data_IF_862648826114
#
_entry.id   IF_862648826114
#
_cell.length_a   1.000
_cell.length_b   1.000
_cell.length_c   1.000
_cell.angle_alpha   90.00
_cell.angle_beta   90.00
_cell.angle_gamma   90.00
#
_symmetry.space_group_name_H-M   'P 1'
#
loop_
_entity.id
_entity.type
_entity.pdbx_description
1 polymer ?
#
# COMPACT_ATOMS: atom_id res chain seq x y z
N UNK A 1 -5.78 11.54 16.46
CA UNK A 1 -4.89 11.83 16.26
C UNK A 1 -4.72 12.00 14.71
N UNK A 2 -4.24 12.65 13.91
CA UNK A 2 -4.35 12.79 12.50
C UNK A 2 -3.19 12.59 11.96
N UNK A 3 -3.37 11.91 10.29
CA UNK A 3 -1.93 11.20 9.75
C UNK A 3 -2.20 11.78 8.58
N UNK A 4 -0.88 12.06 7.94
CA UNK A 4 -1.09 12.64 6.36
C UNK A 4 -0.24 11.41 5.38
N UNK A 5 -0.62 10.90 4.16
CA UNK A 5 0.35 10.12 3.37
C UNK A 5 0.68 10.60 2.31
N UNK A 6 1.80 10.56 1.78
CA UNK A 6 2.37 10.37 0.70
C UNK A 6 2.91 9.66 -0.31
N UNK A 7 2.16 9.70 -1.34
CA UNK A 7 2.13 7.86 -2.27
C UNK A 7 3.13 8.36 -3.44
N UNK A 8 3.64 7.51 -3.66
CA UNK A 8 4.33 6.93 -5.41
C UNK A 8 3.01 6.91 -6.25
N UNK A 9 2.22 7.66 -6.39
CA UNK A 9 1.23 7.32 -7.21
C UNK A 9 0.81 8.27 -8.46
N UNK A 10 -0.48 8.20 -9.27
CA UNK A 10 -1.11 9.21 -9.88
C UNK A 10 -1.62 10.03 -8.98
N UNK A 11 -2.41 11.44 -8.97
CA UNK A 11 -3.61 11.81 -8.55
C UNK A 11 -4.74 10.46 -9.15
N UNK A 12 -5.33 10.92 -7.64
CA UNK A 12 -6.72 9.64 -7.45
C UNK A 12 -6.47 8.63 -8.07
N UNK A 13 -4.92 7.97 -7.86
CA UNK A 13 -4.58 6.58 -8.13
C UNK A 13 -5.29 5.48 -7.28
N UNK A 14 -5.17 4.48 -7.10
CA UNK A 14 -5.90 3.45 -6.64
C UNK A 14 -5.11 3.40 -5.12
N UNK A 15 -4.03 3.35 -5.08
CA UNK A 15 -3.23 3.51 -3.60
C UNK A 15 -3.71 4.97 -2.79
N UNK A 16 -4.04 5.96 -3.18
CA UNK A 16 -4.79 7.17 -2.28
C UNK A 16 -6.14 6.60 -1.78
N UNK A 17 -7.02 5.44 -2.81
CA UNK A 17 -8.03 5.55 -1.82
C UNK A 17 -7.82 3.89 -0.81
N UNK A 18 -6.73 3.22 -1.10
CA UNK A 18 -6.31 1.90 -0.26
C UNK A 18 -5.93 2.56 0.78
N UNK A 19 -4.87 2.95 0.86
CA UNK A 19 -4.34 3.36 1.86
C UNK A 19 -4.90 3.81 3.11
N UNK A 20 -5.86 4.97 2.87
CA UNK A 20 -6.69 5.16 3.88
C UNK A 20 -7.80 4.50 4.46
N UNK A 21 -7.89 3.34 3.65
CA UNK A 21 -8.81 2.94 4.09
C UNK A 21 -8.55 1.56 4.61
N UNK A 22 -7.08 0.67 4.50
CA UNK A 22 -7.22 0.00 5.34
C UNK A 22 -6.42 0.87 6.89
N UNK A 23 -6.00 1.68 7.02
CA UNK A 23 -5.11 2.23 8.02
C UNK A 23 -6.88 2.80 8.83
N UNK A 24 -7.92 3.48 8.59
CA UNK A 24 -9.22 3.53 8.78
C UNK A 24 -9.71 2.43 9.93
N UNK A 25 -9.59 1.07 8.69
CA UNK A 25 -10.09 -0.28 9.04
C UNK A 25 -9.25 -0.83 10.75
N UNK A 26 -8.30 -0.54 10.16
CA UNK A 26 -7.11 -0.93 11.47
C UNK A 26 -7.24 0.06 12.99
N UNK A 27 -7.73 1.44 12.78
CA UNK A 27 -7.47 2.47 13.92
C UNK A 27 -8.88 3.20 13.44
N UNK A 28 -10.17 2.96 13.54
CA UNK A 28 -10.88 3.54 13.57
C UNK A 28 -11.26 5.66 13.63
N UNK A 29 -10.42 5.93 14.88
CA UNK A 29 -10.17 7.43 15.32
C UNK A 29 -9.63 7.71 14.70
N UNK A 30 -8.75 7.17 13.57
CA UNK A 30 -7.50 7.88 12.98
C UNK A 30 -8.04 8.71 12.27
N UNK A 31 -7.81 10.59 12.43
CA UNK A 31 -7.97 10.93 11.05
C UNK A 31 -7.29 11.28 10.08
N UNK A 32 -7.45 11.31 9.04
CA UNK A 32 -6.52 11.03 7.57
C UNK A 32 -6.95 11.83 6.89
N UNK A 33 -5.73 12.70 6.54
CA UNK A 33 -5.54 14.33 5.60
C UNK A 33 -5.62 13.45 4.16
N UNK A 34 -6.21 14.15 3.14
CA UNK A 34 -6.05 13.76 1.60
C UNK A 34 -4.48 13.35 1.81
N UNK A 35 -4.55 12.08 0.84
CA UNK A 35 -2.98 11.65 0.54
C UNK A 35 -2.83 12.65 -0.44
N UNK A 36 -1.65 13.23 -0.13
CA UNK A 36 -0.25 13.48 -1.57
C UNK A 36 -0.02 12.68 -2.78
N UNK A 37 0.16 12.99 -3.58
CA UNK A 37 0.29 12.04 -4.85
C UNK A 37 1.46 12.78 -5.41
N UNK A 38 3.09 11.96 -5.36
CA UNK A 38 3.67 12.28 -6.14
C UNK A 38 4.23 11.41 -7.61
N UNK A 39 3.43 10.95 -8.11
CA UNK A 39 2.95 10.46 -9.47
C UNK A 39 3.98 9.53 -9.71
N UNK A 40 5.49 9.54 -9.35
CA UNK A 40 6.93 8.64 -9.48
C UNK A 40 7.50 8.65 -8.46
N UNK A 41 9.03 7.44 -8.56
CA UNK A 41 9.61 7.78 -7.47
C UNK A 41 11.03 9.04 -7.63
N UNK A 42 11.01 9.76 -8.79
CA UNK A 42 12.08 10.55 -9.05
C UNK A 42 11.70 11.60 -8.35
N UNK A 43 10.17 12.43 -8.05
CA UNK A 43 9.08 12.90 -7.56
C UNK A 43 9.51 13.27 -6.02
N UNK A 44 9.53 11.47 -5.77
CA UNK A 44 9.25 11.66 -4.48
C UNK A 44 10.22 11.46 -3.66
N UNK A 45 11.04 10.84 -3.80
CA UNK A 45 12.42 11.55 -3.56
C UNK A 45 12.77 12.65 -3.11
N UNK A 46 12.56 13.02 -4.39
CA UNK A 46 12.95 14.98 -4.11
C UNK A 46 11.97 16.22 -3.39
N UNK A 47 10.67 15.37 -3.68
CA UNK A 47 9.41 16.62 -3.18
C UNK A 47 9.07 16.22 -1.76
N UNK A 48 9.09 14.70 -1.45
CA UNK A 48 8.60 14.27 -0.37
C UNK A 48 9.11 14.72 1.07
N UNK A 49 10.10 15.03 1.28
CA UNK A 49 10.30 16.34 2.58
C UNK A 49 9.67 17.45 2.54
N UNK A 50 9.53 18.02 1.70
CA UNK A 50 9.33 19.51 1.94
C UNK A 50 7.47 19.35 1.97
N UNK A 51 6.63 18.10 1.22
CA UNK A 51 5.56 17.62 1.31
C UNK A 51 5.62 17.59 2.87
N UNK A 52 6.29 16.84 3.37
CA UNK A 52 6.01 15.68 4.97
C UNK A 52 6.19 17.05 5.76
N UNK A 53 6.81 18.24 5.77
CA UNK A 53 7.05 19.37 6.57
C UNK A 53 5.54 20.23 6.52
N UNK A 54 5.16 20.14 5.29
CA UNK A 54 4.07 21.28 4.92
C UNK A 54 2.93 20.47 5.74
N UNK A 55 2.57 18.93 5.81
CA UNK A 55 1.56 18.34 6.28
C UNK A 55 1.94 18.51 8.19
N UNK A 56 2.86 18.66 8.34
CA UNK A 56 3.35 18.23 9.68
C UNK A 56 3.00 19.89 10.32
N UNK A 57 2.76 20.93 9.76
CA UNK A 57 2.80 21.53 9.86
C UNK A 57 1.55 22.55 9.85
N UNK A 58 0.45 22.04 9.23
CA UNK A 58 -0.85 21.92 8.55
C UNK A 58 -1.69 20.64 9.95
N UNK A 59 -1.10 20.20 10.92
CA UNK A 59 -1.38 19.55 12.39
C UNK A 59 -1.66 18.31 11.78
N UNK A 60 -0.93 17.49 11.07
CA UNK A 60 -0.70 15.90 11.11
C UNK A 60 0.37 15.60 12.32
N UNK A 61 -0.05 14.74 13.00
CA UNK A 61 1.02 14.00 13.88
C UNK A 61 2.02 12.92 13.57
N UNK A 62 1.72 12.55 12.52
CA UNK A 62 2.60 11.66 11.82
C UNK A 62 2.13 11.57 10.13
N UNK A 63 3.17 11.56 9.82
CA UNK A 63 3.47 11.10 8.28
C UNK A 63 4.06 10.24 7.77
N UNK A 64 3.14 9.46 6.93
CA UNK A 64 3.58 8.50 6.20
C UNK A 64 4.07 8.50 4.75
N UNK A 65 5.28 8.30 4.37
CA UNK A 65 6.03 7.91 2.96
C UNK A 65 5.66 6.94 2.61
N UNK A 66 5.30 6.54 1.36
CA UNK A 66 4.68 4.84 1.12
C UNK A 66 4.99 5.26 -0.50
N UNK A 67 5.97 4.23 -1.11
CA UNK A 67 6.33 3.82 -2.33
C UNK A 67 6.88 2.32 -2.90
N UNK A 68 6.79 2.15 -3.67
CA UNK A 68 7.04 0.85 -4.39
C UNK A 68 8.52 0.25 -4.65
N UNK A 69 8.90 -0.53 -4.29
CA UNK A 69 10.18 -1.47 -4.69
C UNK A 69 10.65 -1.28 -5.71
N UNK A 70 11.77 -1.00 -6.74
CA UNK A 70 11.35 -1.37 -7.98
C UNK A 70 11.67 -2.62 -8.25
N UNK A 71 10.96 -2.97 -9.28
CA UNK A 71 11.14 -4.81 -10.00
C UNK A 71 12.55 -4.66 -10.02
N UNK A 72 13.17 -5.89 -9.82
CA UNK A 72 14.08 -6.76 -9.80
C UNK A 72 15.18 -6.30 -10.72
N UNK A 73 14.63 -5.85 -12.48
CA UNK A 73 15.03 -5.42 -13.20
C UNK A 73 15.74 -4.66 -13.60
N UNK A 74 15.74 -3.57 -12.38
CA UNK A 74 16.29 -2.35 -13.14
C UNK A 74 17.66 -1.85 -11.68
N UNK A 75 18.89 -1.14 -12.48
CA UNK A 75 19.52 -0.84 -11.85
C UNK A 75 19.16 0.82 -11.21
N UNK A 76 18.50 0.52 -9.67
CA UNK A 76 17.93 1.75 -9.20
C UNK A 76 17.29 1.41 -8.14
N UNK A 77 17.79 1.89 -6.50
CA UNK A 77 16.88 2.62 -5.22
C UNK A 77 15.95 0.46 -5.04
N UNK A 78 17.28 0.44 -4.01
CA UNK A 78 16.86 -0.74 -2.92
C UNK A 78 15.89 0.23 -1.87
N UNK A 79 14.66 -0.43 -1.20
CA UNK A 79 14.40 0.31 -0.02
C UNK A 79 15.30 0.96 0.66
N UNK A 80 16.72 0.15 1.04
CA UNK A 80 17.51 0.72 2.06
C UNK A 80 18.05 2.28 2.06
N UNK A 81 18.63 1.89 0.83
CA UNK A 81 18.94 3.42 -0.13
C UNK A 81 18.09 4.69 -0.65
N UNK A 82 16.78 3.79 -0.58
CA UNK A 82 15.91 5.22 -0.73
C UNK A 82 15.71 5.61 0.55
N UNK A 83 15.23 4.82 1.61
CA UNK A 83 15.08 4.84 3.43
C UNK A 83 15.94 6.05 3.97
N UNK A 84 17.34 5.85 3.45
CA UNK A 84 18.63 6.31 3.98
C UNK A 84 18.24 7.74 2.99
N UNK A 85 17.93 8.07 2.10
CA UNK A 85 17.90 8.93 1.28
C UNK A 85 16.86 10.10 1.95
N UNK A 86 15.78 9.37 1.96
CA UNK A 86 14.80 10.30 2.60
C UNK A 86 14.85 10.55 4.04
N UNK A 87 15.61 9.71 4.89
CA UNK A 87 15.83 10.00 6.39
C UNK A 87 17.04 11.25 6.38
N UNK A 88 17.75 11.04 5.31
CA UNK A 88 18.79 12.65 5.27
C UNK A 88 18.02 13.38 5.07
N UNK A 89 17.10 13.66 3.85
CA UNK A 89 16.77 14.87 3.77
C UNK A 89 15.51 15.44 4.14
N UNK A 90 14.67 14.50 4.68
CA UNK A 90 13.85 15.44 6.36
C UNK A 90 14.71 15.56 7.38
N UNK A 91 15.75 14.81 7.81
CA UNK A 91 16.12 15.37 8.99
C UNK A 91 17.14 16.91 8.68
N UNK A 92 17.60 16.88 7.42
CA UNK A 92 18.29 18.34 7.03
C UNK A 92 17.13 19.45 7.32
N UNK A 93 15.88 19.21 7.17
CA UNK A 93 14.67 20.10 7.24
C UNK A 93 14.32 20.17 9.00
N UNK A 94 14.83 19.80 10.08
CA UNK A 94 14.69 19.54 11.33
C UNK A 94 13.31 18.77 11.28
N UNK A 95 13.15 17.88 10.76
CA UNK A 95 11.77 17.13 11.02
C UNK A 95 12.02 16.35 12.07
N UNK A 96 11.68 15.65 12.83
CA UNK A 96 11.54 14.98 13.98
C UNK A 96 11.27 13.54 13.21
N UNK A 97 12.04 12.62 13.05
CA UNK A 97 11.73 11.27 12.57
C UNK A 97 10.94 10.29 13.40
N UNK A 98 10.67 10.51 14.95
CA UNK A 98 9.28 10.27 15.44
C UNK A 98 8.29 10.38 14.43
N UNK A 99 7.98 11.06 14.02
CA UNK A 99 6.89 11.92 13.36
C UNK A 99 6.92 11.20 11.97
N UNK A 100 7.82 10.41 11.29
CA UNK A 100 8.04 10.19 10.16
C UNK A 100 7.57 8.44 9.85
N UNK A 101 7.04 7.94 9.09
CA UNK A 101 7.08 6.26 8.89
C UNK A 101 7.46 6.30 7.50
N UNK A 102 8.56 5.18 7.11
CA UNK A 102 9.23 5.14 5.70
C UNK A 102 8.50 4.05 5.00
N UNK A 103 7.98 3.45 4.46
CA UNK A 103 6.98 2.37 4.15
C UNK A 103 7.00 2.02 2.32
N UNK A 104 8.61 1.29 2.64
CA UNK A 104 8.26 0.79 1.72
C UNK A 104 7.79 -0.40 0.90
N UNK A 105 7.12 -0.67 -0.08
CA UNK A 105 5.70 -1.67 -0.42
C UNK A 105 6.63 -2.83 -1.34
N UNK A 106 6.49 -4.00 -1.00
CA UNK A 106 7.25 -5.31 -1.85
C UNK A 106 6.26 -4.93 -3.26
N UNK A 107 7.14 -5.11 -4.44
CA UNK A 107 6.87 -4.90 -5.53
C UNK A 107 5.59 -4.46 -5.93
N UNK A 108 5.02 -4.09 -5.38
CA UNK A 108 3.88 -3.32 -6.32
C UNK A 108 1.86 -3.69 -4.82
N UNK A 109 1.25 -2.74 -4.31
CA UNK A 109 -0.02 -3.03 -3.36
C UNK A 109 -0.85 -4.17 -3.69
N UNK A 110 -0.93 -5.09 -4.79
CA UNK A 110 -1.71 -6.29 -5.06
C UNK A 110 -0.62 -7.23 -4.40
N UNK A 111 0.42 -7.13 -3.87
CA UNK A 111 1.30 -8.17 -3.28
C UNK A 111 0.54 -8.66 -2.35
N UNK A 112 -0.21 -7.17 -1.53
CA UNK A 112 -0.65 -7.55 -0.25
C UNK A 112 -2.10 -7.92 -0.50
N UNK A 113 -2.80 -7.97 -1.49
CA UNK A 113 -3.90 -9.14 -1.92
C UNK A 113 -4.04 -10.18 -1.83
N UNK A 114 -2.38 -10.72 -2.73
CA UNK A 114 -2.17 -12.16 -2.76
C UNK A 114 -2.14 -13.13 -2.05
N UNK A 115 -1.39 -11.97 -0.81
CA UNK A 115 -0.61 -12.59 0.24
C UNK A 115 -1.75 -13.47 0.94
N UNK A 116 -3.10 -12.87 1.55
CA UNK A 116 -4.05 -13.35 1.89
C UNK A 116 -5.21 -13.19 0.63
N UNK A 117 -5.46 -14.38 -0.15
CA UNK A 117 -6.32 -14.14 -0.94
C UNK A 117 -8.10 -14.29 -0.53
N UNK A 118 -8.53 -14.53 0.75
CA UNK A 118 -9.90 -13.96 1.58
C UNK A 118 -10.71 -13.05 0.84
N UNK A 119 -9.59 -11.95 0.37
CA UNK A 119 -9.97 -10.59 0.28
C UNK A 119 -10.36 -10.67 -0.86
N UNK A 120 -9.98 -11.13 -1.92
CA UNK A 120 -9.95 -11.40 -3.20
C UNK A 120 -10.75 -12.20 -3.75
N UNK A 121 -10.86 -13.56 -3.30
CA UNK A 121 -11.67 -14.76 -3.36
C UNK A 121 -13.24 -14.22 -3.05
N UNK A 122 -13.74 -13.14 -1.83
CA UNK A 122 -14.87 -12.91 -1.31
C UNK A 122 -15.64 -11.72 -2.23
N UNK A 123 -14.72 -11.20 -2.99
CA UNK A 123 -14.78 -9.88 -3.90
C UNK A 123 -15.37 -10.99 -5.16
N UNK A 124 -14.61 -11.63 -5.68
CA UNK A 124 -15.17 -12.85 -6.84
C UNK A 124 -15.88 -13.12 -6.76
N UNK A 125 -16.50 -14.02 -4.95
CA UNK A 125 -17.85 -14.45 -4.83
C UNK A 125 -19.05 -13.37 -4.64
N UNK A 126 -18.65 -12.81 -4.80
CA UNK A 126 -20.12 -11.49 -4.75
C UNK A 126 -20.15 -10.76 -6.41
N UNK A 127 -19.59 -11.18 -6.98
CA UNK A 127 -19.39 -10.62 -9.01
C UNK A 127 -20.12 -11.88 -9.54
N UNK A 128 -19.86 -13.71 -8.98
CA UNK A 128 -20.13 -14.54 -9.44
C UNK A 128 -21.03 -15.49 -8.66
N UNK A 129 -22.12 -15.98 -9.47
CA UNK A 129 -22.95 -17.71 -8.93
C UNK A 129 -21.94 -18.90 -9.57
N UNK A 130 -20.97 -18.94 -10.06
CA UNK A 130 -20.06 -19.93 -10.85
C UNK A 130 -19.30 -20.63 -9.43
N UNK A 131 -18.80 -22.11 -9.23
CA UNK A 131 -17.83 -22.74 -8.75
C UNK A 131 -16.71 -21.93 -8.93
N UNK A 132 -16.04 -21.51 -7.40
CA UNK A 132 -15.09 -21.21 -7.61
C UNK A 132 -13.92 -22.03 -7.40
N UNK A 133 -13.03 -21.90 -8.07
CA UNK A 133 -11.60 -22.19 -8.20
C UNK A 133 -10.69 -21.37 -7.50
N UNK A 134 -10.21 -21.94 -5.94
CA UNK A 134 -9.12 -21.19 -4.99
C UNK A 134 -8.21 -20.74 -6.10
N UNK A 135 -7.77 -19.36 -5.96
CA UNK A 135 -6.18 -18.91 -6.56
C UNK A 135 -5.08 -19.32 -5.45
N UNK A 136 -5.34 -19.33 -4.33
CA UNK A 136 -4.49 -19.59 -3.32
C UNK A 136 -3.67 -18.44 -2.83
N UNK A 137 -3.01 -18.59 -1.26
CA UNK A 137 -2.24 -17.52 -0.34
C UNK A 137 -1.20 -17.79 -1.19
N UNK A 138 -1.01 -16.30 -1.67
CA UNK A 138 0.81 -16.32 -2.00
C UNK A 138 1.95 -16.15 -0.80
N UNK A 139 2.06 -16.76 -0.32
CA UNK A 139 2.62 -16.95 1.47
C UNK A 139 4.24 -15.76 1.35
N UNK A 140 4.80 -16.24 0.49
CA UNK A 140 6.14 -15.76 -0.04
C UNK A 140 6.32 -14.82 -0.70
N UNK A 141 7.97 -14.24 -0.79
CA UNK A 141 8.02 -13.16 -1.40
C UNK A 141 8.50 -13.45 -3.13
N UNK A 142 8.68 -14.45 -3.15
CA UNK A 142 8.91 -15.32 -4.28
C UNK A 142 7.88 -16.00 -5.41
N UNK A 143 6.31 -15.83 -4.28
CA UNK A 143 5.34 -16.06 -4.68
C UNK A 143 4.41 -14.76 -4.89
N UNK A 144 4.80 -13.98 -4.36
CA UNK A 144 4.44 -12.30 -4.70
C UNK A 144 4.85 -11.64 -5.50
N UNK A 145 5.67 -12.18 -6.50
CA UNK A 145 5.92 -10.95 -7.43
C UNK A 145 5.45 -11.56 -8.82
N UNK A 146 4.82 -10.20 -9.08
CA UNK A 146 4.28 -10.30 -10.99
C UNK A 146 3.04 -10.56 -10.12
N UNK A 147 2.55 -9.70 -8.83
CA UNK A 147 1.22 -9.82 -8.54
C UNK A 147 -0.08 -9.26 -9.01
N UNK A 148 0.32 -7.98 -10.07
CA UNK A 148 -1.33 -7.83 -10.98
C UNK A 148 -1.07 -8.61 -12.17
N UNK A 149 -0.51 -8.87 -12.48
CA UNK A 149 -0.39 -10.27 -13.72
C UNK A 149 -1.02 -11.69 -13.46
N UNK A 150 -0.45 -12.10 -11.90
CA UNK A 150 -1.19 -13.06 -11.69
C UNK A 150 -3.11 -12.98 -11.04
N UNK A 151 -3.44 -11.84 -10.68
CA UNK A 151 -4.80 -11.57 -10.36
C UNK A 151 -5.47 -11.36 -11.73
N UNK A 152 -4.68 -10.79 -13.30
CA UNK A 152 -5.41 -10.70 -14.23
C UNK A 152 -5.47 -12.18 -15.09
N UNK A 153 -4.46 -13.09 -14.51
CA UNK A 153 -4.62 -14.48 -15.42
C UNK A 153 -5.54 -15.46 -14.97
N UNK A 154 -5.55 -15.50 -13.52
CA UNK A 154 -6.52 -15.82 -12.60
C UNK A 154 -8.07 -15.43 -13.40
N UNK A 155 -8.71 -14.43 -13.07
CA UNK A 155 -9.61 -13.54 -14.14
C UNK A 155 -10.12 -13.98 -15.54
N UNK A 156 -8.49 -14.17 -16.15
CA UNK A 156 -8.72 -14.20 -17.65
C UNK A 156 -9.59 -15.68 -17.79
N UNK A 157 -8.77 -16.74 -16.91
CA UNK A 157 -8.84 -18.21 -16.76
C UNK A 157 -9.68 -19.00 -16.31
N UNK A 158 -10.77 -17.86 -15.24
CA UNK A 158 -11.52 -18.58 -14.94
C UNK A 158 -13.28 -17.63 -15.19
N UNK A 159 -13.36 -16.68 -15.38
CA UNK A 159 -13.50 -15.08 -15.42
C UNK A 159 -13.96 -14.30 -16.57
N UNK A 160 -13.90 -15.17 -18.08
CA UNK A 160 -13.64 -14.56 -18.90
C UNK A 160 -14.47 -12.74 -19.04
N UNK A 161 -15.52 -12.69 -18.68
CA UNK A 161 -16.45 -11.24 -18.47
C UNK A 161 -16.16 -9.92 -17.51
N UNK A 162 -14.91 -10.51 -16.45
CA UNK A 162 -14.32 -10.11 -15.55
C UNK A 162 -12.96 -9.56 -15.81
N UNK A 163 -12.92 -7.96 -15.93
CA UNK A 163 -11.44 -7.52 -16.79
C UNK A 163 -11.06 -6.58 -15.90
N UNK A 164 -9.94 -7.17 -14.78
CA UNK A 164 -9.66 -6.09 -13.93
C UNK A 164 -8.97 -4.88 -14.02
N UNK A 165 -9.67 -3.80 -13.30
CA UNK A 165 -9.18 -2.68 -13.20
C UNK A 165 -8.25 -2.25 -12.05
N UNK A 166 -7.36 -1.48 -12.22
CA UNK A 166 -6.79 -1.62 -10.48
C UNK A 166 -7.62 -0.01 -9.63
N UNK A 167 -8.25 0.68 -10.45
CA UNK A 167 -8.71 2.16 -10.09
C UNK A 167 -10.16 1.60 -9.26
N UNK A 168 -11.27 0.57 -10.16
CA UNK A 168 -12.04 -0.18 -9.11
C UNK A 168 -12.09 -1.51 -8.35
N UNK A 169 -11.29 -2.24 -8.37
CA UNK A 169 -11.30 -3.45 -7.84
C UNK A 169 -10.75 -3.51 -6.56
N UNK A 170 -9.18 -2.75 -6.56
CA UNK A 170 -8.23 -2.66 -5.59
C UNK A 170 -8.76 -2.27 -3.98
N UNK A 171 -9.74 -0.94 -4.04
CA UNK A 171 -10.36 -0.69 -3.00
C UNK A 171 -11.82 -2.04 -2.81
N UNK A 172 -11.88 -2.72 -3.64
CA UNK A 172 -13.63 -3.26 -3.53
C UNK A 172 -13.07 -4.87 -2.60
N UNK A 173 -11.80 -5.36 -3.48
CA UNK A 173 -10.58 -6.72 -3.08
C UNK A 173 -10.52 -6.27 -1.65
N UNK A 174 -9.54 -4.73 -0.83
CA UNK A 174 -9.38 -4.84 0.24
C UNK A 174 -10.79 -4.38 1.21
N UNK A 175 -11.81 -3.82 0.68
CA UNK A 175 -12.93 -4.25 1.15
C UNK A 175 -13.65 -5.38 1.27
N UNK A 176 -13.75 -6.52 0.66
CA UNK A 176 -13.90 -7.83 1.24
C UNK A 176 -13.17 -8.95 1.75
N UNK A 177 -11.58 -7.62 2.63
CA UNK A 177 -10.91 -8.59 3.69
C UNK A 177 -11.95 -8.88 4.80
N UNK A 178 -11.54 -10.36 5.42
CA UNK A 178 -12.61 -10.12 6.88
C UNK A 178 -11.52 -9.60 8.10
N UNK A 179 -10.22 -10.01 7.78
CA UNK A 179 -9.27 -9.31 8.55
C UNK A 179 -8.09 -9.15 7.66
N UNK A 180 -6.70 -8.44 8.46
CA UNK A 180 -5.66 -8.17 7.77
C UNK A 180 -4.47 -8.68 8.50
N UNK A 181 -4.59 -9.83 9.32
CA UNK A 181 -3.53 -10.29 10.55
C UNK A 181 -2.82 -11.70 9.50
N UNK A 182 -3.54 -12.21 8.67
CA UNK A 182 -2.56 -12.76 7.47
C UNK A 182 -2.03 -12.29 6.66
N UNK A 183 -2.50 -11.22 5.96
CA UNK A 183 -2.06 -10.13 5.20
C UNK A 183 -0.55 -9.70 5.63
N UNK A 184 -0.66 -9.58 7.19
CA UNK A 184 0.99 -8.73 7.94
C UNK A 184 1.49 -10.35 8.37
N UNK A 185 1.07 -11.54 8.65
CA UNK A 185 1.94 -12.83 9.02
C UNK A 185 2.47 -13.06 7.36
N UNK A 186 2.25 -12.70 6.57
CA UNK A 186 2.69 -13.17 4.72
C UNK A 186 3.22 -12.21 4.48
N UNK A 187 3.01 -11.68 4.31
CA UNK A 187 3.95 -10.08 3.40
C UNK A 187 4.58 -9.16 4.58
N UNK A 188 5.66 -8.60 4.66
CA UNK A 188 6.60 -8.17 4.97
C UNK A 188 6.32 -6.38 5.22
N UNK A 189 5.92 -5.89 3.97
CA UNK A 189 5.96 -4.42 3.67
C UNK A 189 4.33 -4.41 4.34
N UNK A 190 3.23 -5.56 4.42
CA UNK A 190 1.94 -4.61 4.53
C UNK A 190 2.02 -4.65 6.14
N UNK A 191 2.96 -5.97 6.63
CA UNK A 191 3.13 -5.85 8.55
C UNK A 191 3.33 -4.75 8.89
N UNK A 192 4.56 -4.25 8.37
CA UNK A 192 5.15 -3.00 8.75
C UNK A 192 4.33 -2.04 8.81
N UNK A 193 3.36 -1.96 7.72
CA UNK A 193 2.38 -0.49 7.35
C UNK A 193 1.13 -0.89 8.48
N UNK A 194 0.86 -2.31 8.86
CA UNK A 194 -0.13 -2.35 9.91
C UNK A 194 0.19 -2.16 11.61
N UNK A 195 1.66 -2.26 11.73
CA UNK A 195 2.11 -2.17 12.77
C UNK A 195 2.32 -0.87 12.93
N UNK A 196 2.52 0.19 12.34
CA UNK A 196 3.18 1.48 12.64
C UNK A 196 1.76 1.81 12.76
N UNK A 197 0.27 1.63 12.27
CA UNK A 197 -0.81 2.42 12.41
C UNK A 197 -0.99 1.49 13.37
N UNK A 198 -1.20 0.79 13.95
CA UNK A 198 -1.02 -0.14 15.04
C UNK A 198 -0.62 1.27 16.70
N UNK A 199 0.48 0.63 16.66
CA UNK A 199 1.51 1.81 17.51
C UNK A 199 0.86 3.07 17.26
N UNK A 200 0.52 3.60 16.69
CA UNK A 200 -0.49 5.22 16.97
C UNK A 200 -1.56 4.99 16.94
N UNK A 201 -2.36 4.16 16.74
CA UNK A 201 -3.85 3.85 17.27
C UNK A 201 -3.95 4.74 18.59
N UNK A 202 -4.95 5.80 18.85
CA UNK A 202 -5.01 6.24 20.02
C UNK A 202 -5.60 5.26 21.36
#
# INVERSE_FOLDING_TARGET
MKIGMILECQPAGPDAAVYPYIAKKLCEDLEIEKPETLVNKQRLMNEAPEVAQTLLQNGCDIVFIIWDKKPRWGEGGNCETDTAALTTALTQLGINMTQIRLCCIDEMMESWMIADSRGFMNWIRSKTNHALQNIGDHATPAEQTDPKNRIKRYLRDHFNKIKYNDYDHNLQIVKAFPDFNRTAANNSSFKYFKDSIEEICP
#
